data_IF_260974643159
#
_entry.id   IF_260974643159
#
_cell.length_a   1.000
_cell.length_b   1.000
_cell.length_c   1.000
_cell.angle_alpha   90.00
_cell.angle_beta   90.00
_cell.angle_gamma   90.00
#
_symmetry.space_group_name_H-M   'P 1'
#
loop_
_entity.id
_entity.type
_entity.pdbx_description
1 polymer ?
#
# COMPACT_ATOMS: atom_id res chain seq x y z
N UNK A 1 -12.31 -4.98 4.31
CA UNK A 1 -13.26 -3.41 4.17
C UNK A 1 -14.12 -2.91 3.23
N UNK A 2 -13.74 -3.33 2.05
CA UNK A 2 -15.15 -3.60 0.71
C UNK A 2 -16.66 -4.66 1.60
N UNK A 3 -16.83 -5.53 2.77
CA UNK A 3 -18.05 -5.75 3.32
C UNK A 3 -18.49 -4.83 4.22
N UNK A 4 -17.98 -3.33 4.54
CA UNK A 4 -18.22 -2.91 5.37
C UNK A 4 -18.71 -1.46 4.50
N UNK A 5 -20.11 -1.50 4.11
CA UNK A 5 -21.37 -0.81 3.54
C UNK A 5 -21.33 0.78 4.14
N UNK A 6 -20.99 1.22 5.40
CA UNK A 6 -20.14 2.73 5.11
C UNK A 6 -19.46 3.58 5.11
N UNK A 7 -18.10 2.58 4.83
CA UNK A 7 -16.72 3.13 4.14
C UNK A 7 -16.77 3.39 2.81
N UNK A 8 -16.32 4.94 2.24
CA UNK A 8 -15.92 4.83 0.79
C UNK A 8 -14.50 4.76 0.59
N UNK A 9 -14.47 3.89 -0.66
CA UNK A 9 -13.09 3.49 -0.83
C UNK A 9 -12.61 3.80 -2.03
N UNK A 10 -11.71 4.34 -2.19
CA UNK A 10 -11.06 4.51 -3.71
C UNK A 10 -9.64 3.65 -3.89
N UNK A 11 -9.36 2.48 -5.14
CA UNK A 11 -8.74 1.95 -4.90
C UNK A 11 -7.93 2.15 -6.44
N UNK A 12 -6.33 3.26 -5.81
CA UNK A 12 -5.82 3.53 -6.63
C UNK A 12 -6.34 4.80 -7.37
N UNK A 13 -7.09 5.79 -6.79
CA UNK A 13 -8.09 7.15 -7.20
C UNK A 13 -7.88 8.15 -6.09
N UNK A 14 -7.63 9.70 -6.47
CA UNK A 14 -7.48 9.33 -7.94
C UNK A 14 -6.53 9.54 -8.20
N UNK A 15 -5.05 9.30 -7.60
CA UNK A 15 -3.68 8.66 -8.08
C UNK A 15 -3.02 7.05 -8.10
N UNK A 16 -2.76 6.74 -9.35
CA UNK A 16 -2.02 5.79 -9.59
C UNK A 16 -0.66 5.83 -8.71
N UNK A 17 -0.18 5.17 -8.17
CA UNK A 17 1.18 5.20 -7.77
C UNK A 17 2.06 4.91 -8.98
N UNK A 18 3.18 5.79 -9.12
CA UNK A 18 3.83 5.79 -10.28
C UNK A 18 5.82 5.75 -10.01
N UNK A 19 6.20 4.91 -11.25
CA UNK A 19 7.72 4.58 -10.67
C UNK A 19 8.62 6.31 -10.78
N UNK A 20 7.85 7.18 -11.61
CA UNK A 20 8.21 8.52 -11.81
C UNK A 20 8.44 9.06 -10.56
N UNK A 21 7.02 9.52 -10.06
CA UNK A 21 6.62 10.46 -8.82
C UNK A 21 6.78 10.02 -7.31
N UNK A 22 6.89 8.32 -7.47
CA UNK A 22 6.72 7.66 -5.86
C UNK A 22 8.03 6.91 -5.81
N UNK A 23 8.53 7.33 -4.19
CA UNK A 23 9.87 7.20 -3.97
C UNK A 23 10.09 5.69 -3.55
N UNK A 24 9.15 6.01 -2.06
CA UNK A 24 9.13 4.90 -1.03
C UNK A 24 9.03 3.51 -1.59
N UNK A 25 7.77 3.80 -1.90
CA UNK A 25 6.93 2.18 -1.90
C UNK A 25 8.03 1.40 -3.14
N UNK A 26 8.08 2.21 -4.27
CA UNK A 26 8.58 1.42 -5.66
C UNK A 26 9.92 1.26 -4.93
N UNK A 27 10.87 2.07 -4.61
CA UNK A 27 12.51 1.87 -4.35
C UNK A 27 12.72 0.52 -3.61
N UNK A 28 11.69 1.06 -1.79
CA UNK A 28 12.24 0.04 -0.78
C UNK A 28 11.28 -1.29 -1.11
N UNK A 29 9.84 -0.82 -1.36
CA UNK A 29 9.04 -2.14 -1.19
C UNK A 29 9.25 -3.06 -2.59
N UNK A 30 8.65 -2.27 -3.56
CA UNK A 30 8.48 -3.00 -4.78
C UNK A 30 10.30 -4.11 -5.64
N UNK A 31 11.34 -3.19 -5.33
CA UNK A 31 12.67 -3.17 -5.58
C UNK A 31 12.79 -4.90 -5.21
N UNK A 32 12.60 -5.03 -3.73
CA UNK A 32 12.66 -5.94 -2.74
C UNK A 32 11.72 -6.99 -2.66
N UNK A 33 10.54 -7.40 -3.49
CA UNK A 33 9.81 -7.68 -3.63
C UNK A 33 8.94 -7.88 -2.24
N UNK A 34 8.57 -7.12 -1.62
CA UNK A 34 7.59 -6.89 -0.34
C UNK A 34 6.45 -6.57 -0.94
N UNK A 35 5.57 -7.22 -0.21
CA UNK A 35 3.92 -6.57 -0.16
C UNK A 35 4.04 -5.15 0.27
N UNK A 36 3.04 -4.30 -0.37
CA UNK A 36 3.03 -3.03 0.26
C UNK A 36 1.28 -2.66 -0.08
N UNK A 37 0.93 -2.13 0.51
CA UNK A 37 0.04 -0.67 0.29
C UNK A 37 0.48 0.54 1.08
N UNK A 38 0.10 1.83 0.01
CA UNK A 38 -0.33 2.98 0.32
C UNK A 38 -1.63 3.40 1.02
N UNK A 39 -1.20 3.54 2.32
CA UNK A 39 -3.15 4.10 2.89
C UNK A 39 -3.65 5.50 3.45
N UNK A 40 -4.19 6.34 2.14
CA UNK A 40 -4.24 7.57 2.80
C UNK A 40 -5.75 7.56 3.31
N UNK A 41 -6.06 8.73 4.44
CA UNK A 41 -7.03 8.12 4.94
C UNK A 41 -7.44 9.81 5.17
N UNK A 42 -8.82 10.28 4.61
CA UNK A 42 -9.18 11.81 5.00
C UNK A 42 -8.83 12.62 6.30
N UNK A 43 -8.69 13.65 6.50
CA UNK A 43 -7.87 14.63 7.40
C UNK A 43 -8.79 15.00 8.30
N UNK A 44 -9.96 15.09 7.64
CA UNK A 44 -10.95 15.07 8.91
C UNK A 44 -11.59 13.89 9.80
N UNK A 45 -11.23 12.63 9.06
CA UNK A 45 -11.73 11.64 9.91
C UNK A 45 -10.52 11.04 11.24
N UNK A 46 -9.76 12.13 11.11
CA UNK A 46 -8.54 12.05 11.84
C UNK A 46 -8.15 12.99 13.15
N UNK A 47 -9.56 13.71 13.20
CA UNK A 47 -9.49 15.04 14.34
C UNK A 47 -9.73 14.51 16.01
N UNK A 48 -10.51 13.33 15.91
CA UNK A 48 -10.87 12.81 17.08
C UNK A 48 -9.99 11.76 17.97
N UNK A 49 -9.63 11.68 18.77
CA UNK A 49 -9.55 10.79 19.27
C UNK A 49 -9.89 9.21 18.94
N UNK A 50 -11.22 9.26 19.08
CA UNK A 50 -11.85 8.06 19.12
C UNK A 50 -12.10 7.82 17.26
N UNK A 51 -12.28 8.62 16.59
CA UNK A 51 -11.73 8.58 15.26
C UNK A 51 -10.72 7.84 14.54
N UNK A 52 -9.40 8.83 15.35
CA UNK A 52 -8.11 8.04 15.21
C UNK A 52 -7.62 6.20 15.72
N UNK A 53 -8.65 6.08 16.85
CA UNK A 53 -8.31 5.10 17.32
C UNK A 53 -9.50 3.73 16.44
N UNK A 54 -10.99 4.32 16.15
CA UNK A 54 -11.38 3.47 14.72
C UNK A 54 -10.86 3.11 14.27
N UNK A 55 -10.08 3.79 13.20
CA UNK A 55 -9.07 3.65 11.79
C UNK A 55 -7.67 2.99 12.04
N UNK A 56 -7.42 3.27 13.51
CA UNK A 56 -5.75 2.45 13.51
C UNK A 56 -6.54 1.03 13.97
N UNK A 57 -7.67 0.52 14.70
CA UNK A 57 -8.23 -0.71 15.07
C UNK A 57 -8.54 -1.09 13.81
N UNK A 58 -9.23 -0.75 12.74
CA UNK A 58 -9.65 -1.45 11.54
C UNK A 58 -8.79 -1.39 10.49
N UNK A 59 -7.51 -1.05 10.22
CA UNK A 59 -6.37 -1.15 9.85
C UNK A 59 -5.48 -2.05 9.87
N UNK A 60 -5.11 -2.23 11.44
CA UNK A 60 -4.55 -3.14 12.26
C UNK A 60 -5.26 -4.78 12.31
N UNK A 61 -6.65 -4.56 12.03
CA UNK A 61 -7.27 -6.08 12.29
C UNK A 61 -7.12 -6.42 10.57
N UNK A 62 -7.16 -5.73 9.50
CA UNK A 62 -7.24 -6.21 8.04
C UNK A 62 -5.89 -6.27 8.39
N UNK A 63 -4.60 -5.55 7.95
CA UNK A 63 -3.68 -5.79 7.72
C UNK A 63 -3.06 -7.27 8.87
N UNK A 64 -3.38 -7.52 9.84
CA UNK A 64 -3.09 -8.78 10.87
C UNK A 64 -3.82 -10.10 9.71
N UNK A 65 -5.09 -9.98 9.37
CA UNK A 65 -5.58 -10.81 8.79
C UNK A 65 -5.30 -11.31 7.55
N UNK A 66 -4.23 -10.34 6.94
CA UNK A 66 -3.35 -10.95 5.85
C UNK A 66 -1.97 -11.12 5.90
N UNK A 67 -1.54 -10.15 7.14
CA UNK A 67 -0.05 -10.79 7.67
C UNK A 67 0.58 -12.35 6.87
N UNK A 68 0.03 -13.71 7.26
CA UNK A 68 0.56 -14.28 7.28
C UNK A 68 -0.14 -15.78 6.05
N UNK A 69 -0.53 -14.62 4.72
CA UNK A 69 -1.16 -15.16 3.74
C UNK A 69 -0.17 -15.08 2.64
N UNK A 70 -0.29 -16.73 2.14
CA UNK A 70 0.47 -17.24 0.79
C UNK A 70 0.53 -16.17 -0.44
N UNK A 71 -0.40 -15.56 -0.27
CA UNK A 71 -0.38 -14.58 -1.32
C UNK A 71 0.91 -13.20 -1.66
N UNK A 72 1.54 -13.35 -0.37
CA UNK A 72 2.39 -12.38 0.41
C UNK A 72 4.06 -12.74 -0.90
N UNK A 73 3.73 -14.16 -1.56
CA UNK A 73 4.89 -14.91 -1.69
C UNK A 73 4.95 -14.71 -3.50
N UNK A 74 3.76 -13.79 -3.69
CA UNK A 74 3.44 -13.58 -5.67
C UNK A 74 4.39 -11.97 -5.97
N UNK A 75 4.45 -11.75 -5.03
CA UNK A 75 5.33 -10.27 -5.31
C UNK A 75 6.70 -10.23 -5.69
N UNK A 76 7.70 -11.77 -5.49
CA UNK A 76 8.73 -11.57 -5.83
C UNK A 76 9.05 -11.74 -7.75
N UNK A 77 8.09 -12.31 -8.53
CA UNK A 77 8.13 -11.92 -10.27
C UNK A 77 8.39 -10.32 -10.45
N UNK A 78 7.59 -9.71 -9.79
CA UNK A 78 7.25 -7.74 -9.99
C UNK A 78 8.55 -7.21 -9.74
N UNK A 79 9.23 -7.97 -8.84
CA UNK A 79 10.35 -7.26 -8.34
C UNK A 79 11.78 -7.34 -9.24
N UNK A 80 11.45 -8.05 -10.82
CA UNK A 80 12.61 -8.70 -11.20
C UNK A 80 12.57 -7.26 -12.58
N UNK A 81 11.54 -6.76 -13.06
CA UNK A 81 10.83 -6.30 -13.90
C UNK A 81 10.65 -4.75 -13.21
N UNK A 82 10.93 -4.37 -12.34
CA UNK A 82 11.22 -3.05 -11.17
C UNK A 82 12.42 -2.85 -10.91
N UNK A 83 13.57 -3.58 -11.10
CA UNK A 83 15.02 -3.72 -10.64
C UNK A 83 15.22 -3.41 -11.99
N UNK A 84 14.86 -4.25 -13.05
CA UNK A 84 15.55 -4.11 -14.58
C UNK A 84 15.26 -2.43 -14.90
N UNK A 85 13.59 -1.72 -14.70
CA UNK A 85 13.51 -0.47 -14.91
C UNK A 85 14.31 0.71 -14.15
N UNK A 86 14.74 0.41 -12.69
CA UNK A 86 15.77 0.94 -12.48
C UNK A 86 17.26 1.44 -12.70
N UNK A 87 17.52 -0.08 -13.23
CA UNK A 87 19.00 0.02 -13.84
C UNK A 87 19.31 0.46 -15.18
N UNK A 88 17.98 0.16 -16.30
CA UNK A 88 17.93 0.66 -16.94
C UNK A 88 17.94 2.31 -17.18
N UNK A 89 17.55 3.21 -16.15
CA UNK A 89 16.88 4.86 -16.30
C UNK A 89 18.08 5.19 -14.73
N UNK A 90 19.16 4.68 -15.01
CA UNK A 90 20.33 5.13 -13.47
C UNK A 90 19.78 4.99 -12.92
N UNK A 91 18.82 4.35 -12.02
CA UNK A 91 18.15 5.09 -10.96
C UNK A 91 18.59 3.91 -9.70
N UNK A 92 19.76 2.80 -9.54
CA UNK A 92 20.04 1.95 -8.78
C UNK A 92 21.65 1.96 -9.15
#
# INVERSE_FOLDING_TARGET
IKKNKKLKLGINQPYKMMLKGDFTVPFFAEINGFPYVLIEIRQDLLIKNETINYWSDLISKVLKKYYDHDSLKYYTKSSKKIKEYYKKNNLL
#
